data_IF_478986042350
#
_entry.id   IF_478986042350
#
_cell.length_a   1.000
_cell.length_b   1.000
_cell.length_c   1.000
_cell.angle_alpha   90.00
_cell.angle_beta   90.00
_cell.angle_gamma   90.00
#
_symmetry.space_group_name_H-M   'P 1'
#
loop_
_entity.id
_entity.type
_entity.pdbx_description
1 polymer ?
#
# COMPACT_ATOMS: atom_id res chain seq x y z
N UNK A 1 -17.64 -3.78 -8.94
CA UNK A 1 -16.11 -4.14 -8.84
C UNK A 1 -15.26 -4.26 -8.58
N UNK A 2 -14.35 -5.28 -7.88
CA UNK A 2 -13.68 -5.29 -6.78
C UNK A 2 -12.58 -4.55 -7.36
N UNK A 3 -12.53 -3.87 -6.21
CA UNK A 3 -11.04 -2.82 -6.09
C UNK A 3 -9.94 -3.51 -5.98
N UNK A 4 -8.79 -3.97 -6.54
CA UNK A 4 -7.71 -4.20 -6.70
C UNK A 4 -6.66 -3.04 -5.80
N UNK A 5 -6.74 -3.16 -4.57
CA UNK A 5 -5.66 -2.26 -4.11
C UNK A 5 -4.47 -3.91 -3.65
N UNK A 6 -3.26 -3.07 -3.67
CA UNK A 6 -2.07 -3.41 -3.52
C UNK A 6 -2.52 -4.54 -1.94
N UNK A 7 -2.11 -5.71 -1.68
CA UNK A 7 -2.55 -6.25 -0.64
C UNK A 7 -0.62 -6.56 -0.17
N UNK A 8 -1.07 -5.46 0.98
CA UNK A 8 0.31 -5.41 2.02
C UNK A 8 0.43 -6.74 2.94
N UNK A 9 1.21 -8.23 2.50
CA UNK A 9 1.71 -8.69 3.18
C UNK A 9 3.04 -8.50 4.56
N UNK A 10 2.87 -8.31 5.74
CA UNK A 10 3.89 -8.56 6.58
C UNK A 10 4.57 -10.01 6.84
N UNK A 11 5.57 -9.97 6.80
CA UNK A 11 6.06 -11.10 6.95
C UNK A 11 7.36 -11.01 8.57
N UNK A 12 6.63 -11.99 9.88
CA UNK A 12 7.35 -11.37 11.01
C UNK A 12 8.54 -12.40 10.86
N UNK A 13 9.33 -12.27 11.29
CA UNK A 13 10.88 -12.98 11.66
C UNK A 13 11.22 -13.00 12.80
N UNK A 14 11.16 -14.73 13.32
CA UNK A 14 11.47 -14.98 15.13
C UNK A 14 12.77 -15.76 15.06
N UNK A 15 13.92 -15.24 15.14
CA UNK A 15 15.01 -16.08 15.79
C UNK A 15 15.86 -15.68 17.22
N UNK A 16 16.89 -16.35 17.08
CA UNK A 16 18.23 -15.99 17.87
C UNK A 16 18.87 -15.35 16.85
N UNK A 17 19.89 -14.35 17.41
CA UNK A 17 20.17 -13.39 16.69
C UNK A 17 21.69 -13.63 16.05
N UNK A 18 22.72 -14.15 17.07
CA UNK A 18 23.80 -14.83 17.22
C UNK A 18 24.15 -15.63 15.83
N UNK A 19 23.24 -16.92 16.04
CA UNK A 19 23.67 -17.81 15.66
C UNK A 19 22.77 -18.07 14.08
N UNK A 20 21.97 -16.66 13.98
CA UNK A 20 20.98 -16.77 11.99
C UNK A 20 21.64 -15.32 11.62
N UNK A 21 22.67 -15.22 11.67
CA UNK A 21 23.03 -14.32 10.83
C UNK A 21 22.92 -13.90 9.51
N UNK A 22 23.16 -15.14 9.13
CA UNK A 22 23.59 -15.77 7.79
C UNK A 22 22.43 -15.86 6.87
N UNK A 23 21.32 -16.72 7.51
CA UNK A 23 20.18 -17.16 7.36
C UNK A 23 19.58 -15.66 6.95
N UNK A 24 19.46 -14.71 8.04
CA UNK A 24 19.22 -13.34 8.02
C UNK A 24 19.13 -12.40 6.83
N UNK A 25 20.76 -12.81 6.87
CA UNK A 25 21.59 -12.23 5.54
C UNK A 25 21.07 -12.37 4.44
N UNK A 26 20.87 -13.54 3.94
CA UNK A 26 20.01 -14.34 2.87
C UNK A 26 18.49 -13.74 2.66
N UNK A 27 18.03 -14.02 3.56
CA UNK A 27 16.15 -13.95 3.55
C UNK A 27 16.11 -12.07 2.71
N UNK A 28 17.29 -11.24 4.02
CA UNK A 28 16.69 -9.71 3.16
C UNK A 28 17.74 -9.30 2.12
N UNK A 29 18.78 -10.20 2.06
CA UNK A 29 19.32 -9.55 0.35
C UNK A 29 18.95 -10.46 -0.95
N UNK A 30 17.92 -11.61 -0.71
CA UNK A 30 18.00 -12.84 -1.90
C UNK A 30 16.51 -12.84 -2.04
N UNK A 31 16.22 -13.90 -0.64
CA UNK A 31 14.85 -13.98 -0.66
C UNK A 31 13.45 -13.34 -0.62
N UNK A 32 13.16 -11.99 0.57
CA UNK A 32 12.47 -11.10 0.56
C UNK A 32 12.53 -9.84 -1.14
N UNK A 33 13.53 -9.51 -1.53
CA UNK A 33 13.76 -9.28 -2.78
C UNK A 33 13.12 -9.75 -4.67
N UNK A 34 13.03 -11.34 -4.15
CA UNK A 34 13.05 -12.16 -5.31
C UNK A 34 11.09 -12.36 -5.25
N UNK A 35 11.07 -12.79 -3.45
CA UNK A 35 9.55 -13.03 -3.81
C UNK A 35 8.58 -11.13 -3.96
N UNK A 36 9.46 -10.34 -3.72
CA UNK A 36 8.66 -8.82 -4.30
C UNK A 36 8.63 -8.64 -5.47
N UNK A 37 9.48 -9.38 -6.11
CA UNK A 37 9.44 -9.14 -8.10
C UNK A 37 8.20 -9.87 -8.03
N UNK A 38 8.11 -11.31 -7.83
CA UNK A 38 7.15 -12.43 -8.36
C UNK A 38 6.07 -12.11 -8.02
N UNK A 39 6.08 -11.17 -6.37
CA UNK A 39 4.54 -10.97 -6.09
C UNK A 39 3.57 -10.15 -6.72
N UNK A 40 4.54 -8.98 -7.39
CA UNK A 40 3.89 -7.91 -8.17
C UNK A 40 2.91 -8.32 -8.89
N UNK A 41 3.02 -9.08 -9.97
CA UNK A 41 2.79 -9.49 -10.78
C UNK A 41 0.28 -10.24 -10.41
N UNK A 42 0.74 -10.23 -9.07
CA UNK A 42 -0.36 -11.01 -8.51
C UNK A 42 -1.10 -9.71 -7.55
N UNK A 43 -0.76 -8.63 -7.62
CA UNK A 43 -1.11 -7.61 -6.93
C UNK A 43 -0.49 -7.28 -5.51
N UNK A 44 0.75 -8.00 -5.10
CA UNK A 44 0.91 -8.22 -3.80
C UNK A 44 2.19 -7.51 -3.17
N UNK A 45 2.62 -6.40 -1.84
CA UNK A 45 3.31 -6.03 -1.82
C UNK A 45 3.76 -6.85 -0.58
N UNK A 46 5.26 -7.05 -0.59
CA UNK A 46 6.07 -8.15 1.07
C UNK A 46 7.07 -7.08 1.64
N UNK A 47 6.25 -7.02 2.63
CA UNK A 47 7.34 -6.46 3.81
C UNK A 47 7.67 -7.38 4.86
N UNK A 48 9.03 -7.77 4.64
CA UNK A 48 9.75 -8.18 6.43
C UNK A 48 10.04 -7.39 7.59
N UNK A 49 9.61 -8.43 8.36
CA UNK A 49 9.67 -7.35 10.11
C UNK A 49 11.01 -8.17 10.15
N UNK A 50 11.81 -7.71 10.40
CA UNK A 50 13.15 -8.29 11.05
C UNK A 50 13.51 -7.15 12.37
N UNK A 51 13.05 -7.57 13.69
CA UNK A 51 13.65 -6.43 14.83
C UNK A 51 14.97 -6.10 15.18
N UNK A 52 16.36 -7.07 14.24
CA UNK A 52 17.47 -6.82 14.58
C UNK A 52 17.51 -5.26 14.46
N UNK A 53 17.19 -4.97 13.57
CA UNK A 53 17.14 -3.79 12.90
C UNK A 53 16.42 -2.44 13.35
N UNK A 54 15.62 -2.87 14.74
CA UNK A 54 14.75 -1.79 14.45
C UNK A 54 14.90 -1.71 16.67
N UNK A 55 15.56 -2.17 16.85
CA UNK A 55 15.77 -2.53 18.69
C UNK A 55 16.93 -1.96 18.69
N UNK A 56 17.61 -0.10 19.53
CA UNK A 56 18.65 0.13 20.03
C UNK A 56 19.12 -0.98 21.50
N UNK A 57 19.84 -0.66 21.79
CA UNK A 57 20.58 -1.39 23.53
C UNK A 57 19.93 -0.41 24.58
N UNK A 58 19.71 0.73 24.17
CA UNK A 58 18.75 1.52 25.01
C UNK A 58 17.38 1.47 25.56
N UNK A 59 16.61 1.05 24.29
CA UNK A 59 15.41 0.41 23.81
C UNK A 59 15.14 -1.10 24.71
N UNK A 60 16.47 -1.86 24.66
CA UNK A 60 16.19 -3.09 25.20
C UNK A 60 16.62 -3.02 26.88
N UNK A 61 17.46 -1.81 27.13
CA UNK A 61 17.83 -1.55 28.60
C UNK A 61 15.97 -1.22 29.39
N UNK A 62 15.71 -0.09 28.35
CA UNK A 62 14.39 0.03 29.25
C UNK A 62 13.47 -0.63 29.17
N UNK A 63 13.78 -2.03 28.55
CA UNK A 63 12.43 -2.78 28.94
C UNK A 63 11.42 -2.88 27.51
N UNK A 64 11.95 -2.14 26.37
CA UNK A 64 10.50 -1.50 25.57
C UNK A 64 10.50 -3.09 24.35
N UNK A 65 11.62 -4.10 24.53
CA UNK A 65 11.68 -4.94 23.00
C UNK A 65 10.55 -6.00 23.10
N UNK A 66 10.42 -6.48 24.56
CA UNK A 66 9.15 -7.21 24.06
C UNK A 66 7.37 -6.91 24.16
N UNK A 67 7.29 -5.81 24.38
CA UNK A 67 5.93 -4.95 23.96
C UNK A 67 5.93 -5.20 22.04
N UNK A 68 7.39 -4.19 22.10
CA UNK A 68 7.75 -4.21 20.87
C UNK A 68 7.39 -5.29 19.60
N UNK A 69 8.17 -6.32 20.03
CA UNK A 69 7.75 -7.47 19.14
C UNK A 69 6.78 -8.33 19.24
N UNK A 70 5.90 -8.16 20.17
CA UNK A 70 4.58 -8.65 20.20
C UNK A 70 3.20 -7.82 19.92
N UNK A 71 3.64 -6.59 19.57
CA UNK A 71 3.04 -5.48 19.00
C UNK A 71 3.34 -6.11 17.10
N UNK A 72 4.40 -6.08 16.98
CA UNK A 72 4.83 -6.27 15.55
C UNK A 72 4.32 -7.49 15.20
N UNK A 73 4.31 -8.34 15.82
CA UNK A 73 4.04 -10.03 16.10
C UNK A 73 2.12 -9.83 14.98
N UNK A 74 1.06 -9.21 16.45
CA UNK A 74 0.53 -8.69 15.85
C UNK A 74 -0.28 -8.12 14.38
N UNK A 75 0.79 -6.99 14.18
CA UNK A 75 0.75 -6.19 12.84
C UNK A 75 0.94 -7.39 12.08
N UNK A 76 1.74 -8.42 12.20
CA UNK A 76 2.17 -9.01 11.13
C UNK A 76 1.24 -10.24 10.76
N UNK A 77 0.37 -10.48 11.36
CA UNK A 77 -0.37 -11.56 11.34
C UNK A 77 -1.36 -11.83 9.65
N UNK A 78 -1.71 -12.79 8.85
CA UNK A 78 -0.80 -14.25 9.50
C UNK A 78 0.20 -14.93 9.79
N UNK A 79 1.19 -14.04 8.68
CA UNK A 79 2.57 -14.35 8.20
C UNK A 79 3.58 -14.75 9.40
N UNK A 80 4.18 -15.73 9.78
CA UNK A 80 5.40 -15.61 10.61
C UNK A 80 6.33 -16.76 10.28
N UNK A 81 7.13 -16.62 10.55
CA UNK A 81 8.59 -17.56 10.44
C UNK A 81 9.58 -17.98 11.62
N UNK A 82 9.64 -18.81 12.09
CA UNK A 82 10.56 -18.95 12.97
C UNK A 82 12.15 -19.91 12.58
N UNK A 83 12.81 -19.68 13.17
CA UNK A 83 14.33 -20.41 12.71
C UNK A 83 14.76 -20.85 14.42
N UNK A 84 14.94 -22.03 14.45
CA UNK A 84 15.37 -22.59 15.63
C UNK A 84 16.32 -23.21 15.32
N UNK A 85 17.63 -23.19 15.91
CA UNK A 85 19.00 -23.29 15.93
C UNK A 85 19.22 -24.56 17.39
N UNK A 86 20.07 -24.47 17.82
CA UNK A 86 20.88 -25.08 19.22
C UNK A 86 21.06 -24.01 20.33
N UNK A 87 20.42 -22.73 20.32
CA UNK A 87 20.67 -21.41 21.00
C UNK A 87 19.54 -21.14 21.48
N UNK A 88 19.16 -21.22 23.11
CA UNK A 88 17.77 -21.25 23.30
C UNK A 88 17.30 -19.58 23.39
N UNK A 89 18.61 -18.32 23.36
CA UNK A 89 18.43 -17.17 23.41
C UNK A 89 18.33 -15.96 24.55
N UNK A 90 17.82 -15.06 24.34
CA UNK A 90 18.17 -13.86 25.39
C UNK A 90 16.65 -14.15 26.64
N UNK A 91 16.40 -14.09 27.22
CA UNK A 91 15.86 -14.44 28.56
C UNK A 91 15.62 -13.30 29.13
N UNK A 92 14.80 -12.38 29.00
CA UNK A 92 14.20 -11.06 29.52
C UNK A 92 14.33 -11.54 31.46
N UNK A 93 14.61 -10.32 31.96
CA UNK A 93 14.49 -10.49 33.79
C UNK A 93 13.36 -10.39 34.02
N UNK A 94 12.95 -10.97 35.37
CA UNK A 94 11.53 -10.77 35.93
C UNK A 94 11.15 -10.01 36.81
N UNK A 95 11.23 -8.68 36.17
CA UNK A 95 11.14 -7.42 37.02
C UNK A 95 10.18 -6.62 36.04
N UNK A 96 9.66 -5.01 36.70
CA UNK A 96 8.40 -4.11 36.02
C UNK A 96 9.19 -3.70 34.71
N UNK A 97 10.77 -3.48 35.09
CA UNK A 97 11.00 -3.15 33.43
C UNK A 97 11.17 -3.45 31.85
N UNK A 98 10.73 -4.87 31.96
CA UNK A 98 10.49 -5.83 31.15
C UNK A 98 8.88 -6.25 30.77
N UNK A 99 8.63 -6.30 31.95
CA UNK A 99 7.34 -6.68 32.30
C UNK A 99 6.13 -5.90 32.59
N UNK A 100 5.88 -4.63 31.95
CA UNK A 100 5.19 -3.46 32.43
C UNK A 100 3.79 -3.76 32.53
N UNK A 101 3.08 -3.15 34.00
CA UNK A 101 1.75 -3.71 34.32
C UNK A 101 0.74 -3.63 33.22
N UNK A 102 0.62 -2.67 32.73
CA UNK A 102 -0.06 -2.47 30.93
C UNK A 102 0.24 -3.71 29.87
N UNK A 103 1.30 -4.17 30.15
CA UNK A 103 1.59 -5.57 28.90
C UNK A 103 1.22 -6.89 29.74
N UNK A 104 1.51 -6.75 30.99
CA UNK A 104 0.58 -7.78 31.57
C UNK A 104 -0.88 -8.07 31.87
N UNK A 105 -1.42 -7.06 31.80
CA UNK A 105 -2.97 -6.77 31.86
C UNK A 105 -3.63 -7.16 30.48
N UNK A 106 -3.16 -6.72 29.21
CA UNK A 106 -2.91 -6.93 28.07
C UNK A 106 -2.53 -8.20 27.64
N UNK A 107 -2.05 -9.25 28.41
CA UNK A 107 -1.19 -10.57 28.03
C UNK A 107 -0.90 -10.95 29.41
N UNK A 108 -1.76 -11.63 29.98
CA UNK A 108 -2.10 -12.51 31.66
C UNK A 108 -0.97 -13.68 31.36
N UNK A 109 -0.79 -14.28 30.30
CA UNK A 109 -0.20 -15.88 30.29
C UNK A 109 1.36 -15.50 30.53
N UNK A 110 1.83 -14.55 30.32
CA UNK A 110 3.05 -13.55 30.44
C UNK A 110 3.80 -14.00 32.00
N UNK A 111 2.99 -14.01 32.68
CA UNK A 111 3.45 -13.82 34.07
C UNK A 111 3.94 -15.15 34.84
N UNK A 112 3.35 -16.40 34.01
CA UNK A 112 3.83 -17.54 34.10
C UNK A 112 5.56 -18.00 33.68
N UNK A 113 5.63 -16.89 32.78
CA UNK A 113 6.90 -17.00 31.97
C UNK A 113 7.85 -16.10 32.48
N UNK A 114 7.46 -15.08 32.98
CA UNK A 114 8.61 -13.86 33.63
C UNK A 114 9.95 -14.46 33.98
N UNK A 115 10.92 -14.22 33.58
CA UNK A 115 12.06 -14.74 33.72
C UNK A 115 12.69 -16.07 33.49
N UNK A 116 11.54 -16.64 32.57
CA UNK A 116 11.95 -18.26 32.55
C UNK A 116 12.29 -18.48 31.10
N UNK A 117 11.42 -17.78 29.99
CA UNK A 117 11.15 -17.79 28.66
C UNK A 117 11.71 -16.87 28.06
N UNK A 118 12.90 -17.77 26.98
CA UNK A 118 13.27 -16.52 25.91
C UNK A 118 12.59 -15.47 25.34
N UNK A 119 13.24 -14.45 24.61
CA UNK A 119 12.24 -13.88 23.63
C UNK A 119 11.43 -14.30 22.61
N UNK A 120 12.64 -15.45 21.87
CA UNK A 120 12.23 -15.76 20.70
C UNK A 120 11.29 -17.37 21.35
N UNK A 121 11.07 -17.82 22.24
CA UNK A 121 9.95 -18.63 22.78
C UNK A 121 9.04 -17.86 22.86
N UNK A 122 8.88 -16.50 23.89
CA UNK A 122 7.47 -15.68 23.81
C UNK A 122 6.74 -15.70 22.67
N UNK A 123 7.80 -15.06 21.51
CA UNK A 123 7.41 -14.52 20.16
C UNK A 123 6.68 -15.34 19.65
N UNK A 124 7.28 -16.99 19.58
CA UNK A 124 6.44 -18.12 19.27
C UNK A 124 5.20 -18.37 19.87
N UNK A 125 5.02 -18.30 21.46
CA UNK A 125 3.86 -18.58 21.97
C UNK A 125 3.02 -17.46 21.55
N UNK A 126 3.69 -16.38 21.57
CA UNK A 126 2.52 -15.14 21.20
C UNK A 126 2.31 -14.87 19.60
N UNK A 127 2.76 -15.40 18.82
CA UNK A 127 2.39 -15.44 17.25
C UNK A 127 1.97 -16.91 17.18
N UNK A 128 2.00 -17.70 17.27
CA UNK A 128 1.67 -19.37 16.27
C UNK A 128 0.99 -20.25 17.71
N UNK A 129 1.67 -20.55 18.36
CA UNK A 129 1.11 -21.83 19.53
C UNK A 129 0.33 -21.68 20.05
N UNK A 130 -0.31 -20.07 20.63
CA UNK A 130 -1.47 -19.95 21.09
C UNK A 130 -2.51 -19.59 19.81
N UNK A 131 -2.46 -19.31 18.73
CA UNK A 131 -3.10 -19.10 17.78
C UNK A 131 -3.41 -20.06 16.59
N UNK A 132 -4.08 -21.20 17.26
CA UNK A 132 -4.63 -21.68 15.71
C UNK A 132 -4.97 -21.28 14.57
N UNK A 133 -5.32 -20.44 14.18
CA UNK A 133 -5.50 -19.59 12.78
C UNK A 133 -4.67 -19.15 12.34
N UNK A 134 -3.36 -19.41 12.31
CA UNK A 134 -2.04 -19.29 11.91
C UNK A 134 -1.81 -20.51 11.24
N UNK A 135 -2.51 -21.34 11.24
CA UNK A 135 -1.65 -22.52 10.27
C UNK A 135 -2.27 -22.35 8.99
N UNK A 136 -1.22 -22.74 8.23
CA UNK A 136 -0.98 -22.40 6.38
C UNK A 136 -0.18 -21.23 6.23
N UNK A 137 -0.17 -20.35 7.74
CA UNK A 137 0.88 -19.22 7.55
C UNK A 137 2.42 -18.71 7.94
N UNK A 138 2.02 -19.91 9.38
CA UNK A 138 2.85 -19.71 9.98
C UNK A 138 3.98 -21.07 9.98
N UNK A 139 5.68 -20.80 9.68
CA UNK A 139 6.67 -21.83 9.64
C UNK A 139 7.38 -22.09 10.43
N UNK A 140 8.22 -23.28 10.95
CA UNK A 140 9.25 -23.42 12.06
C UNK A 140 10.16 -24.19 11.05
N UNK A 141 11.57 -23.73 11.00
CA UNK A 141 12.49 -24.44 10.30
C UNK A 141 13.85 -24.80 11.34
N UNK A 142 13.94 -25.99 11.47
CA UNK A 142 15.05 -26.70 12.54
C UNK A 142 16.25 -26.95 12.12
N UNK A 143 16.93 -25.87 12.51
CA UNK A 143 18.43 -26.51 11.26
C UNK A 143 19.29 -27.42 12.13
N UNK A 144 19.87 -28.22 11.46
CA UNK A 144 20.41 -29.39 11.84
C UNK A 144 21.25 -29.18 12.86
N UNK A 145 21.35 -30.18 14.41
CA UNK A 145 22.55 -29.71 15.30
C UNK A 145 24.01 -29.86 14.81
N UNK A 146 24.40 -30.65 13.77
CA UNK A 146 25.46 -30.74 13.54
C UNK A 146 25.89 -29.49 13.26
N UNK A 147 25.42 -28.42 12.30
CA UNK A 147 25.97 -27.49 11.60
C UNK A 147 26.43 -26.59 12.64
N UNK A 148 25.89 -26.67 14.04
CA UNK A 148 26.04 -25.27 15.16
C UNK A 148 27.36 -25.99 15.91
N UNK A 149 27.18 -27.83 15.86
CA UNK A 149 28.36 -28.13 16.60
C UNK A 149 29.44 -28.18 15.32
N UNK A 150 29.60 -27.88 14.49
CA UNK A 150 30.66 -27.78 13.49
C UNK A 150 31.26 -26.33 13.96
N UNK A 151 30.70 -24.82 14.60
CA UNK A 151 30.96 -23.95 14.87
C UNK A 151 32.37 -23.91 15.76
N UNK A 152 33.15 -23.13 15.53
CA UNK A 152 34.34 -22.89 16.45
C UNK A 152 34.12 -21.46 17.48
N UNK A 153 33.20 -20.62 16.99
CA UNK A 153 32.77 -19.64 17.72
C UNK A 153 31.91 -19.74 19.12
N UNK A 154 31.43 -19.32 20.10
CA UNK A 154 30.40 -19.01 21.13
C UNK A 154 29.41 -18.73 20.79
N UNK A 155 28.24 -19.15 21.24
CA UNK A 155 26.83 -18.49 21.27
C UNK A 155 26.15 -19.23 20.24
N UNK A 156 26.80 -20.66 19.39
CA UNK A 156 25.73 -21.39 18.81
C UNK A 156 25.35 -22.41 19.31
N UNK A 157 25.41 -22.59 20.79
CA UNK A 157 24.49 -23.69 21.77
C UNK A 157 24.28 -22.92 22.63
N UNK A 158 23.19 -23.49 22.96
CA UNK A 158 22.73 -22.82 24.88
C UNK A 158 23.64 -22.85 26.21
N UNK A 159 24.22 -22.04 26.69
CA UNK A 159 25.44 -21.86 27.47
C UNK A 159 24.84 -22.73 28.55
N UNK A 160 23.59 -23.23 28.92
CA UNK A 160 23.59 -23.96 30.53
C UNK A 160 22.30 -24.75 30.04
N UNK A 161 22.71 -26.11 30.62
CA UNK A 161 21.71 -26.92 30.54
C UNK A 161 20.14 -27.07 30.91
N UNK A 162 20.39 -26.08 31.64
CA UNK A 162 18.97 -25.80 31.58
C UNK A 162 18.25 -25.02 30.91
N UNK A 163 18.86 -24.20 30.33
CA UNK A 163 18.00 -23.26 28.40
C UNK A 163 18.41 -24.16 27.56
N UNK A 164 19.33 -25.22 27.51
CA UNK A 164 19.18 -26.54 26.62
C UNK A 164 17.55 -28.12 26.86
N UNK A 165 17.18 -27.71 28.32
CA UNK A 165 15.97 -28.68 27.77
C UNK A 165 15.02 -27.58 27.72
N UNK A 166 15.16 -26.48 28.34
CA UNK A 166 13.99 -25.52 27.66
C UNK A 166 13.64 -25.57 26.16
N UNK A 167 14.71 -25.05 25.62
CA UNK A 167 14.35 -25.34 23.83
C UNK A 167 14.80 -26.70 23.06
N UNK A 168 14.64 -27.72 24.15
CA UNK A 168 14.23 -28.94 23.43
C UNK A 168 13.10 -29.20 24.01
N UNK A 169 12.30 -28.86 24.79
CA UNK A 169 10.89 -28.76 25.31
C UNK A 169 10.21 -27.57 24.11
N UNK A 170 10.95 -26.26 24.18
CA UNK A 170 9.98 -25.94 22.81
C UNK A 170 10.09 -26.28 21.42
N UNK A 171 11.11 -27.11 21.02
CA UNK A 171 10.71 -27.84 19.88
C UNK A 171 10.23 -29.18 20.20
N UNK A 172 9.76 -29.85 20.51
CA UNK A 172 9.12 -30.75 20.62
C UNK A 172 7.35 -30.28 20.87
N UNK A 173 7.44 -28.81 21.69
CA UNK A 173 6.22 -28.07 21.63
C UNK A 173 5.54 -27.57 20.35
N UNK A 174 6.73 -27.21 19.23
CA UNK A 174 6.39 -26.90 17.84
C UNK A 174 6.24 -27.98 17.31
N UNK A 175 7.18 -29.25 17.29
CA UNK A 175 6.27 -30.62 16.49
C UNK A 175 5.13 -31.14 16.88
N UNK A 176 4.82 -30.93 17.85
CA UNK A 176 3.30 -31.28 18.30
C UNK A 176 2.58 -30.53 18.05
N UNK A 177 2.74 -29.46 17.54
CA UNK A 177 1.69 -27.90 17.42
C UNK A 177 0.73 -28.02 16.49
N UNK A 178 1.20 -29.12 15.35
CA UNK A 178 0.56 -29.35 13.82
C UNK A 178 0.37 -28.11 13.38
N UNK A 179 1.59 -27.01 13.30
CA UNK A 179 1.94 -26.39 12.17
C UNK A 179 3.39 -26.91 11.11
N UNK A 180 3.29 -26.35 10.10
CA UNK A 180 4.20 -26.63 9.20
C UNK A 180 5.99 -26.96 10.22
N UNK A 181 6.84 -28.25 9.97
CA UNK A 181 7.78 -27.38 10.63
C UNK A 181 8.75 -28.51 9.18
N UNK A 182 10.06 -27.58 9.33
CA UNK A 182 11.24 -28.14 8.39
C UNK A 182 12.06 -28.64 8.79
N UNK A 183 13.01 -29.58 9.13
CA UNK A 183 14.12 -29.83 9.97
C UNK A 183 14.97 -30.70 9.28
N UNK A 184 16.71 -30.21 9.44
CA UNK A 184 17.52 -31.42 9.14
C UNK A 184 17.79 -30.28 7.86
N UNK A 185 18.10 -29.22 8.30
CA UNK A 185 18.26 -27.96 7.29
C UNK A 185 19.88 -27.88 7.59
N UNK A 186 20.30 -28.52 6.27
CA UNK A 186 21.95 -28.35 6.70
C UNK A 186 22.76 -26.76 6.99
N UNK A 187 22.22 -25.93 5.89
CA UNK A 187 23.02 -24.68 5.91
C UNK A 187 22.22 -23.56 5.59
N UNK A 188 22.53 -22.51 5.90
CA UNK A 188 21.49 -21.42 5.63
C UNK A 188 20.98 -21.28 4.15
N UNK A 189 21.75 -21.18 3.35
CA UNK A 189 21.59 -21.46 1.87
C UNK A 189 20.23 -22.53 1.71
N UNK A 190 19.79 -23.57 2.11
CA UNK A 190 19.32 -24.95 2.29
C UNK A 190 18.08 -23.81 3.10
N UNK A 191 18.15 -23.26 3.90
CA UNK A 191 17.01 -22.70 5.12
C UNK A 191 16.21 -22.01 4.29
N UNK A 192 16.95 -20.86 3.64
CA UNK A 192 16.83 -19.63 2.50
C UNK A 192 16.02 -19.78 1.68
N UNK A 193 16.48 -21.06 0.82
CA UNK A 193 15.33 -21.24 -0.45
C UNK A 193 14.25 -22.28 0.27
N UNK A 194 14.14 -23.06 1.43
CA UNK A 194 12.95 -23.56 1.62
C UNK A 194 12.11 -22.94 2.02
N UNK A 195 12.50 -20.96 2.82
CA UNK A 195 11.55 -20.06 3.10
C UNK A 195 10.75 -19.25 1.80
N UNK A 196 11.48 -19.16 0.66
CA UNK A 196 11.37 -18.72 -0.26
C UNK A 196 9.90 -19.54 -0.63
N UNK A 197 10.27 -20.83 -0.94
CA UNK A 197 9.12 -22.13 -1.28
C UNK A 197 8.00 -22.08 -0.47
N UNK A 198 8.52 -22.21 0.39
CA UNK A 198 6.92 -22.32 1.51
C UNK A 198 6.12 -21.05 1.28
N UNK A 199 6.84 -19.81 1.52
CA UNK A 199 6.18 -18.18 1.14
C UNK A 199 5.58 -18.51 -0.07
N UNK A 200 6.12 -18.42 -1.41
CA UNK A 200 5.65 -18.58 -2.60
C UNK A 200 4.33 -19.58 -2.43
N UNK A 201 4.18 -20.61 -2.01
CA UNK A 201 3.31 -21.59 -2.08
C UNK A 201 2.19 -21.04 -1.59
N UNK A 202 1.84 -20.26 -0.38
CA UNK A 202 1.23 -19.26 0.13
C UNK A 202 0.63 -18.33 -0.75
N UNK A 203 1.50 -17.55 -1.57
CA UNK A 203 1.19 -16.71 -2.00
C UNK A 203 0.55 -16.98 -3.46
N UNK A 204 0.81 -17.69 -4.27
CA UNK A 204 0.51 -18.57 -5.03
C UNK A 204 -1.16 -19.05 -5.08
N UNK A 205 -1.08 -19.36 -3.54
CA UNK A 205 -2.82 -19.90 -3.56
C UNK A 205 -3.22 -18.79 -3.30
N UNK A 206 -3.11 -18.11 -2.77
CA UNK A 206 -3.95 -16.91 -1.50
C UNK A 206 -4.02 -15.50 -2.79
N UNK A 207 -3.27 -15.54 -3.95
CA UNK A 207 -3.10 -14.77 -5.07
C UNK A 207 -3.06 -15.19 -5.94
N UNK A 208 -3.65 -16.11 -6.96
CA UNK A 208 -4.10 -16.66 -7.95
C UNK A 208 -2.87 -15.02 -9.11
N UNK A 209 -2.62 -15.66 -9.78
CA UNK A 209 -1.91 -14.75 -10.99
C UNK A 209 -3.31 -13.92 -11.65
N UNK A 210 -3.28 -12.91 -11.68
CA UNK A 210 -4.28 -12.33 -12.58
C UNK A 210 -3.96 -11.90 -13.77
N UNK A 211 -4.90 -12.50 -14.96
CA UNK A 211 -4.60 -11.77 -16.01
C UNK A 211 -3.99 -10.57 -16.19
N UNK A 212 -2.66 -10.69 -17.29
CA UNK A 212 -2.25 -9.17 -17.48
C UNK A 212 -3.25 -8.38 -17.82
N UNK A 213 -3.13 -7.50 -16.76
CA UNK A 213 -4.24 -6.05 -16.95
C UNK A 213 -4.00 -5.92 -18.41
N UNK A 214 -5.02 -5.47 -19.71
CA UNK A 214 -4.71 -4.64 -20.97
C UNK A 214 -4.20 -3.01 -20.53
N UNK A 215 -3.62 -2.72 -21.46
CA UNK A 215 -2.93 -1.33 -21.57
C UNK A 215 -3.78 -0.08 -20.48
N UNK A 216 -4.99 -0.12 -21.40
CA UNK A 216 -6.04 0.80 -20.31
C UNK A 216 -5.99 0.42 -18.45
N UNK A 217 -6.35 -0.59 -18.39
CA UNK A 217 -6.25 -1.33 -16.84
C UNK A 217 -5.37 -0.92 -16.28
N UNK A 218 -4.06 -0.97 -16.97
CA UNK A 218 -2.83 -0.84 -16.11
C UNK A 218 -2.72 0.45 -16.37
N UNK A 219 -3.09 1.55 -17.00
CA UNK A 219 -2.74 3.02 -16.96
C UNK A 219 -3.68 3.44 -15.67
N UNK A 220 -4.93 3.12 -16.20
CA UNK A 220 -6.05 3.38 -14.75
C UNK A 220 -5.66 2.91 -13.13
N UNK A 221 -5.45 2.16 -13.33
CA UNK A 221 -4.47 1.21 -12.03
C UNK A 221 -3.35 2.17 -11.79
N UNK A 222 -2.40 2.63 -12.48
CA UNK A 222 -1.01 3.85 -12.15
C UNK A 222 -1.97 5.14 -11.58
N UNK A 223 -3.06 5.78 -11.93
CA UNK A 223 -4.15 6.71 -11.70
C UNK A 223 -4.68 6.36 -10.34
N UNK A 224 -5.17 5.42 -10.18
CA UNK A 224 -5.50 4.75 -8.80
C UNK A 224 -4.40 5.04 -8.11
N UNK A 225 -3.66 4.17 -8.35
CA UNK A 225 -2.49 4.12 -6.64
C UNK A 225 -1.73 5.24 -6.54
N UNK A 226 -1.90 6.20 -7.46
CA UNK A 226 -0.93 8.03 -7.31
C UNK A 226 -2.42 8.28 -6.49
N UNK A 227 -3.61 8.23 -6.84
CA UNK A 227 -4.59 9.03 -5.60
C UNK A 227 -4.47 8.32 -4.59
N UNK A 228 -4.35 7.03 -4.29
CA UNK A 228 -4.57 6.35 -2.90
C UNK A 228 -3.43 6.50 -2.06
N UNK A 229 -2.24 6.98 -2.60
CA UNK A 229 -1.09 7.10 -2.11
C UNK A 229 -1.29 9.27 -0.96
N UNK A 230 -2.16 9.79 -1.45
CA UNK A 230 -2.78 10.71 -1.10
C UNK A 230 -3.94 10.85 -0.81
N UNK A 231 -4.63 10.02 0.00
CA UNK A 231 -5.62 9.70 0.68
C UNK A 231 -5.71 9.63 1.92
N UNK A 232 -4.46 8.66 2.43
CA UNK A 232 -4.26 8.13 3.60
C UNK A 232 -3.81 9.55 5.11
N UNK A 233 -3.33 10.24 4.12
CA UNK A 233 -3.47 11.76 5.15
C UNK A 233 -3.36 13.15 4.85
N UNK A 234 -4.99 13.32 4.82
CA UNK A 234 -4.91 14.76 4.41
C UNK A 234 -5.86 15.83 5.64
N UNK A 235 -5.04 16.61 5.89
CA UNK A 235 -5.39 17.62 6.89
C UNK A 235 -6.05 19.15 6.91
N UNK A 236 -7.06 19.64 7.22
CA UNK A 236 -7.87 21.12 6.89
C UNK A 236 -8.60 21.41 5.58
N UNK A 237 -8.89 19.79 5.01
CA UNK A 237 -9.26 19.70 3.24
C UNK A 237 -11.17 20.04 3.58
N UNK A 238 -11.54 19.44 4.91
CA UNK A 238 -13.09 19.45 5.25
C UNK A 238 -13.87 20.73 4.21
N UNK A 239 -13.91 22.05 4.35
CA UNK A 239 -14.04 23.17 4.07
C UNK A 239 -13.77 23.01 2.02
N UNK A 240 -12.98 22.64 1.64
CA UNK A 240 -12.25 22.69 0.56
C UNK A 240 -13.25 21.85 -0.24
N UNK A 241 -13.46 20.59 0.29
CA UNK A 241 -14.24 19.25 -0.15
C UNK A 241 -15.54 19.66 -0.07
N UNK A 242 -15.92 20.36 1.07
CA UNK A 242 -17.89 20.69 0.55
C UNK A 242 -17.93 21.61 0.21
N UNK A 243 -17.05 22.20 -0.50
CA UNK A 243 -17.07 23.64 -1.09
C UNK A 243 -17.13 22.87 -2.71
N UNK A 244 -16.31 22.07 -2.90
CA UNK A 244 -16.45 21.56 -4.54
C UNK A 244 -17.60 20.91 -4.50
N UNK A 245 -17.98 19.65 -3.67
CA UNK A 245 -19.39 19.07 -3.75
C UNK A 245 -20.60 20.09 -4.18
N UNK A 246 -20.64 21.33 -2.81
CA UNK A 246 -21.85 21.90 -3.12
C UNK A 246 -21.54 22.76 -4.66
N UNK A 247 -20.57 22.76 -5.21
CA UNK A 247 -20.38 23.42 -6.79
C UNK A 247 -20.96 22.82 -8.10
N UNK A 248 -20.44 21.14 -7.15
CA UNK A 248 -21.10 20.25 -8.32
C UNK A 248 -22.36 20.07 -8.14
N UNK A 249 -23.01 19.99 -7.22
CA UNK A 249 -24.60 19.88 -7.05
C UNK A 249 -25.18 21.13 -7.66
N UNK A 250 -24.45 22.47 -7.40
CA UNK A 250 -25.44 23.89 -8.08
C UNK A 250 -25.00 23.50 -9.49
N UNK A 251 -24.95 22.07 -10.31
CA UNK A 251 -24.33 22.50 -11.98
C UNK A 251 -23.10 23.28 -12.01
N UNK A 252 -22.43 23.70 -11.22
CA UNK A 252 -21.09 24.33 -11.97
C UNK A 252 -20.67 23.15 -12.44
N UNK A 253 -19.84 23.29 -14.21
CA UNK A 253 -19.28 22.31 -15.03
C UNK A 253 -18.04 22.78 -14.76
N UNK A 254 -17.29 23.89 -14.36
CA UNK A 254 -16.22 24.48 -14.31
C UNK A 254 -15.55 24.58 -13.53
N UNK A 255 -14.78 24.02 -12.14
CA UNK A 255 -14.06 24.15 -11.64
C UNK A 255 -12.45 24.03 -11.97
N UNK A 256 -11.81 25.29 -11.31
CA UNK A 256 -10.39 25.26 -11.21
C UNK A 256 -9.62 25.29 -9.98
N UNK A 257 -8.75 24.43 -9.54
CA UNK A 257 -8.27 24.57 -8.26
C UNK A 257 -6.87 24.96 -8.66
N UNK A 258 -6.68 25.56 -7.72
CA UNK A 258 -5.18 26.79 -7.93
C UNK A 258 -4.19 26.87 -6.19
N UNK A 259 -3.44 27.17 -6.11
CA UNK A 259 -2.44 27.17 -4.69
C UNK A 259 -0.92 26.61 -5.41
N UNK A 260 -0.33 27.14 -4.00
CA UNK A 260 1.24 27.07 -4.41
C UNK A 260 1.83 25.93 -4.60
N UNK A 261 3.02 25.37 -5.31
CA UNK A 261 3.96 23.83 -5.46
C UNK A 261 3.58 23.35 -3.43
N UNK A 262 3.29 22.47 -3.52
CA UNK A 262 3.20 21.30 -2.35
C UNK A 262 2.13 22.16 -1.65
N UNK A 263 0.98 23.04 -1.84
CA UNK A 263 -0.21 23.27 -1.53
C UNK A 263 -1.22 22.17 -1.39
N UNK A 264 -1.16 20.75 -1.37
CA UNK A 264 -2.01 20.11 -1.35
C UNK A 264 -2.95 19.46 -2.92
N UNK A 265 -3.03 20.51 -3.49
CA UNK A 265 -3.90 20.39 -4.62
C UNK A 265 -4.25 18.93 -5.11
N UNK A 266 -3.09 18.03 -5.72
CA UNK A 266 -3.54 16.47 -5.95
C UNK A 266 -4.30 16.29 -4.73
N UNK A 267 -3.64 16.66 -3.43
CA UNK A 267 -4.28 15.10 -2.21
C UNK A 267 -5.76 15.86 -1.87
N UNK A 268 -6.07 16.65 -2.01
CA UNK A 268 -7.54 17.85 -2.17
C UNK A 268 -8.22 16.98 -3.22
N UNK A 269 -8.12 16.91 -4.15
CA UNK A 269 -8.55 16.22 -5.30
C UNK A 269 -9.35 14.69 -5.19
N UNK A 270 -7.77 13.92 -4.87
CA UNK A 270 -7.62 12.68 -3.95
C UNK A 270 -9.16 12.71 -3.05
N UNK A 271 -9.16 12.90 -2.02
CA UNK A 271 -9.64 12.90 -0.83
C UNK A 271 -11.38 13.35 -1.22
N UNK A 272 -11.49 14.57 -2.10
CA UNK A 272 -12.69 14.60 -2.89
C UNK A 272 -13.41 13.78 -3.63
N UNK A 273 -12.59 13.08 -4.53
CA UNK A 273 -13.06 12.06 -5.50
C UNK A 273 -13.57 10.81 -4.28
N UNK A 274 -12.99 10.54 -3.54
CA UNK A 274 -13.14 9.41 -2.13
C UNK A 274 -14.69 9.95 -1.49
N UNK A 275 -14.74 11.11 -1.28
CA UNK A 275 -16.12 11.61 -0.45
C UNK A 275 -17.19 11.96 -1.61
N UNK A 276 -16.64 12.23 -3.28
CA UNK A 276 -17.57 12.11 -3.91
C UNK A 276 -18.33 10.68 -4.66
N UNK A 277 -17.35 10.04 -4.45
CA UNK A 277 -17.73 8.94 -4.94
C UNK A 277 -19.18 7.92 -3.84
N UNK A 278 -19.20 8.59 -2.71
CA UNK A 278 -19.73 8.32 -1.79
C UNK A 278 -21.24 8.63 -1.28
N UNK A 279 -20.78 10.14 -1.85
CA UNK A 279 -21.99 11.44 -1.81
C UNK A 279 -23.01 11.08 -2.99
N UNK A 280 -22.20 10.83 -4.44
CA UNK A 280 -23.03 10.69 -5.59
C UNK A 280 -22.55 9.36 -6.81
N UNK A 281 -22.81 8.02 -6.00
CA UNK A 281 -22.68 7.28 -6.61
C UNK A 281 -22.84 6.74 -8.16
N UNK A 282 -23.71 7.53 -8.22
CA UNK A 282 -24.38 7.43 -9.31
C UNK A 282 -23.49 8.28 -10.68
N UNK A 283 -23.15 9.20 -9.94
CA UNK A 283 -22.03 9.87 -10.83
C UNK A 283 -20.90 9.38 -11.73
N UNK A 284 -20.33 9.31 -13.00
CA UNK A 284 -18.73 8.67 -13.45
C UNK A 284 -17.64 9.54 -13.34
N UNK A 285 -16.72 9.54 -13.29
CA UNK A 285 -15.52 10.46 -13.00
C UNK A 285 -14.23 9.41 -13.84
N UNK A 286 -13.57 10.14 -14.56
CA UNK A 286 -12.20 9.65 -15.03
C UNK A 286 -11.50 10.87 -14.81
N UNK A 287 -11.06 10.39 -14.07
CA UNK A 287 -9.70 11.29 -13.40
C UNK A 287 -8.32 10.69 -14.42
N UNK A 288 -7.49 11.71 -14.74
CA UNK A 288 -6.02 12.09 -15.02
C UNK A 288 -5.23 12.83 -13.91
N UNK A 289 -4.10 12.18 -13.77
CA UNK A 289 -3.16 12.88 -12.45
C UNK A 289 -2.07 12.98 -13.69
N UNK A 290 -1.74 13.66 -13.95
CA UNK A 290 -0.55 14.17 -14.69
C UNK A 290 1.36 14.16 -14.53
N UNK A 291 0.75 13.99 -12.89
CA UNK A 291 1.95 13.44 -12.30
C UNK A 291 2.08 12.54 -11.95
N UNK A 292 1.34 11.06 -12.31
CA UNK A 292 1.57 10.21 -11.51
C UNK A 292 2.66 9.08 -12.84
N UNK A 293 2.70 9.50 -13.71
CA UNK A 293 4.12 8.92 -14.42
C UNK A 293 4.46 10.20 -15.60
N UNK A 294 5.62 9.86 -15.99
CA UNK A 294 6.45 10.53 -16.64
C UNK A 294 5.58 10.64 -18.59
N UNK A 295 4.92 10.00 -18.57
CA UNK A 295 4.39 9.53 -19.52
C UNK A 295 2.97 10.23 -19.89
N UNK A 296 2.38 10.14 -18.56
CA UNK A 296 0.83 10.80 -17.81
C UNK A 296 0.82 12.52 -18.34
N UNK A 297 1.70 12.86 -18.45
CA UNK A 297 2.09 14.39 -18.69
C UNK A 297 1.27 14.72 -20.29
N UNK A 298 1.72 13.81 -21.28
CA UNK A 298 1.14 13.63 -22.77
C UNK A 298 0.27 14.30 -23.14
N UNK A 299 -0.25 15.07 -23.38
CA UNK A 299 -1.82 15.24 -24.16
C UNK A 299 -2.40 14.04 -24.84
N UNK A 300 -1.88 13.64 -25.85
CA UNK A 300 -2.42 12.52 -27.08
C UNK A 300 -2.65 11.36 -26.49
N UNK A 301 -2.13 10.66 -24.84
CA UNK A 301 -1.84 9.38 -24.56
C UNK A 301 -3.27 10.04 -23.64
N UNK A 302 -3.55 10.89 -23.18
CA UNK A 302 -4.56 11.17 -21.91
C UNK A 302 -5.94 11.29 -23.24
N UNK A 303 -6.17 12.30 -23.91
CA UNK A 303 -7.25 11.89 -24.64
C UNK A 303 -7.32 10.77 -25.38
N UNK A 304 -6.26 9.94 -25.84
CA UNK A 304 -6.79 8.98 -26.10
C UNK A 304 -7.18 7.68 -25.21
N UNK A 305 -6.72 8.07 -23.98
CA UNK A 305 -7.35 7.21 -22.61
C UNK A 305 -8.81 7.67 -22.52
N UNK A 306 -9.01 8.95 -22.53
CA UNK A 306 -10.42 9.79 -22.23
C UNK A 306 -11.22 8.66 -23.37
N UNK A 307 -11.05 8.68 -24.34
CA UNK A 307 -11.84 8.34 -25.88
C UNK A 307 -11.79 6.85 -25.67
N UNK A 308 -10.99 6.12 -25.14
CA UNK A 308 -11.08 4.53 -25.04
C UNK A 308 -12.14 4.13 -23.59
N UNK A 309 -12.02 4.85 -22.65
CA UNK A 309 -12.64 4.36 -21.16
C UNK A 309 -13.84 4.60 -21.55
N UNK A 310 -14.48 6.22 -22.33
CA UNK A 310 -15.65 6.27 -22.83
C UNK A 310 -16.10 5.24 -23.73
N UNK A 311 -15.41 5.25 -24.33
CA UNK A 311 -15.88 4.47 -25.83
C UNK A 311 -15.91 2.57 -25.02
N UNK A 312 -15.42 2.01 -24.17
CA UNK A 312 -15.68 1.29 -23.47
C UNK A 312 -17.22 0.96 -22.18
N UNK A 313 -17.39 2.73 -21.93
CA UNK A 313 -18.80 2.47 -21.13
C UNK A 313 -19.91 2.13 -21.94
N UNK A 314 -19.41 3.66 -23.75
CA UNK A 314 -20.83 3.36 -24.24
C UNK A 314 -21.26 2.14 -24.95
N UNK A 315 -20.18 1.24 -25.60
CA UNK A 315 -20.38 -0.34 -25.74
C UNK A 315 -21.03 -0.79 -24.43
N UNK A 316 -20.64 -0.82 -23.41
CA UNK A 316 -21.01 -1.91 -22.40
C UNK A 316 -22.39 -1.13 -22.25
N UNK A 317 -23.37 -0.14 -22.31
CA UNK A 317 -24.32 0.44 -22.13
C UNK A 317 -25.06 0.63 -23.48
N UNK A 318 -24.23 -0.26 -24.64
CA UNK A 318 -24.95 0.07 -25.98
C UNK A 318 -25.66 0.82 -26.73
N UNK A 319 -24.77 2.33 -26.59
CA UNK A 319 -25.22 3.50 -27.27
C UNK A 319 -23.98 3.61 -27.94
N UNK A 320 -23.68 2.62 -28.89
CA UNK A 320 -22.60 2.47 -29.93
C UNK A 320 -22.53 1.22 -30.19
N UNK A 321 -22.25 1.03 -31.59
CA UNK A 321 -22.18 -0.41 -31.95
C UNK A 321 -20.94 -1.25 -32.13
N UNK A 322 -19.76 -0.10 -32.59
CA UNK A 322 -18.75 -0.14 -32.57
C UNK A 322 -17.54 0.53 -31.25
N UNK A 323 -16.35 -0.07 -31.24
CA UNK A 323 -15.55 1.32 -30.41
C UNK A 323 -14.89 2.31 -30.99
N UNK A 324 -14.60 3.14 -30.28
CA UNK A 324 -14.41 4.69 -30.48
C UNK A 324 -13.23 4.73 -31.06
N UNK A 325 -12.39 5.21 -32.64
CA UNK A 325 -10.98 4.75 -33.14
C UNK A 325 -10.39 5.96 -32.57
N UNK A 326 -9.56 5.89 -31.55
CA UNK A 326 -8.22 7.34 -31.09
C UNK A 326 -7.85 8.04 -32.96
N UNK A 327 -7.74 8.80 -33.23
CA UNK A 327 -7.48 9.34 -34.44
C UNK A 327 -5.82 9.68 -33.89
N UNK A 328 -5.39 9.96 -35.58
CA UNK A 328 -3.53 10.04 -35.10
C UNK A 328 -3.24 11.47 -35.58
N UNK A 329 -4.41 12.06 -36.36
CA UNK A 329 -4.58 13.32 -36.75
C UNK A 329 -4.50 14.29 -35.62
N UNK A 330 -3.83 15.51 -35.35
CA UNK A 330 -4.45 16.11 -33.77
C UNK A 330 -5.55 16.84 -33.82
N UNK A 331 -6.06 17.17 -35.42
CA UNK A 331 -7.32 18.10 -35.03
C UNK A 331 -8.64 17.22 -35.54
N UNK A 332 -8.74 15.62 -35.99
CA UNK A 332 -9.59 14.78 -35.77
C UNK A 332 -9.19 14.12 -34.29
N UNK A 333 -8.47 14.27 -33.54
CA UNK A 333 -8.58 14.12 -32.38
C UNK A 333 -8.97 14.76 -31.57
N UNK A 334 -9.12 16.30 -31.50
CA UNK A 334 -10.03 17.41 -30.84
C UNK A 334 -11.02 17.11 -31.16
N UNK A 335 -11.68 17.18 -32.11
CA UNK A 335 -12.90 16.90 -32.71
C UNK A 335 -13.97 15.45 -32.21
N UNK A 336 -13.12 14.49 -32.11
CA UNK A 336 -13.57 13.38 -31.91
C UNK A 336 -13.92 13.39 -30.30
N UNK A 337 -12.93 14.17 -29.43
CA UNK A 337 -12.97 14.40 -27.71
C UNK A 337 -14.27 15.06 -28.13
N UNK A 338 -14.66 16.46 -28.37
CA UNK A 338 -15.91 16.92 -28.43
C UNK A 338 -17.27 16.33 -29.20
N UNK A 339 -16.77 14.95 -30.05
CA UNK A 339 -17.94 14.36 -30.06
C UNK A 339 -18.19 13.27 -29.04
N UNK A 340 -17.26 12.78 -28.51
CA UNK A 340 -17.70 11.94 -27.05
C UNK A 340 -17.77 12.37 -25.79
N UNK A 341 -17.81 14.06 -25.70
CA UNK A 341 -18.45 14.74 -24.84
C UNK A 341 -19.84 14.85 -24.97
N UNK A 342 -20.47 15.11 -26.11
CA UNK A 342 -21.71 15.28 -26.75
C UNK A 342 -22.49 13.59 -26.61
N UNK A 343 -21.47 12.40 -26.93
CA UNK A 343 -22.50 11.54 -26.70
C UNK A 343 -22.76 10.92 -25.15
N UNK A 344 -21.56 10.96 -24.73
CA UNK A 344 -21.60 11.21 -23.03
C UNK A 344 -22.71 12.39 -22.15
N UNK A 345 -22.97 13.31 -22.68
CA UNK A 345 -24.04 14.05 -22.59
C UNK A 345 -25.33 13.51 -22.47
N UNK A 346 -25.49 12.95 -23.89
CA UNK A 346 -26.72 12.38 -24.06
C UNK A 346 -26.93 11.39 -23.08
N UNK A 347 -25.84 9.98 -22.84
CA UNK A 347 -26.16 9.21 -22.16
C UNK A 347 -26.53 9.69 -20.34
N UNK A 348 -25.61 10.41 -20.45
CA UNK A 348 -25.88 11.16 -18.60
C UNK A 348 -27.56 11.79 -18.81
N UNK A 349 -27.89 12.58 -19.56
CA UNK A 349 -29.02 12.51 -19.20
C UNK A 349 -30.03 12.04 -19.09
N UNK A 350 -29.83 10.56 -19.97
CA UNK A 350 -30.40 9.79 -20.05
C UNK A 350 -31.13 9.26 -18.53
N UNK A 351 -29.64 8.93 -17.94
CA UNK A 351 -29.30 8.25 -16.76
C UNK A 351 -29.35 9.01 -15.46
N UNK A 352 -29.48 10.28 -15.72
CA UNK A 352 -30.10 11.22 -14.46
C UNK A 352 -28.32 11.50 -13.88
N UNK A 353 -27.47 10.82 -14.32
CA UNK A 353 -26.19 11.31 -13.67
C UNK A 353 -25.46 12.16 -14.49
N UNK A 354 -23.95 12.30 -13.88
CA UNK A 354 -23.13 13.45 -14.99
C UNK A 354 -21.65 12.82 -15.00
N UNK A 355 -21.01 12.85 -16.13
CA UNK A 355 -19.66 12.67 -16.03
C UNK A 355 -18.81 13.78 -15.71
N UNK A 356 -17.65 13.39 -14.78
CA UNK A 356 -16.80 14.42 -14.28
C UNK A 356 -15.23 13.90 -14.83
N UNK A 357 -14.62 15.05 -15.70
CA UNK A 357 -13.46 15.01 -16.26
C UNK A 357 -12.45 15.66 -14.98
N UNK A 358 -11.63 15.57 -14.71
CA UNK A 358 -10.74 15.78 -13.54
C UNK A 358 -8.91 15.20 -13.70
N UNK A 359 -8.99 16.74 -14.45
CA UNK A 359 -7.11 17.18 -14.52
C UNK A 359 -6.20 17.21 -13.59
N UNK A 360 -5.34 16.58 -12.93
CA UNK A 360 -4.90 16.80 -12.10
C UNK A 360 -3.83 17.14 -12.39
N UNK A 361 -3.24 18.59 -12.18
CA UNK A 361 -1.50 18.96 -12.26
C UNK A 361 -1.62 19.44 -13.76
N UNK A 362 -2.22 20.50 -14.83
CA UNK A 362 -2.40 20.60 -15.51
C UNK A 362 -0.78 21.80 -16.08
N UNK A 363 -0.61 22.28 -15.16
CA UNK A 363 1.17 22.64 -15.32
C UNK A 363 2.35 21.87 -15.73
N UNK A 364 2.18 20.41 -16.03
CA UNK A 364 3.05 19.56 -16.42
C UNK A 364 3.14 19.08 -17.50
N UNK A 365 1.90 19.59 -18.00
CA UNK A 365 1.96 19.53 -19.73
C UNK A 365 3.07 20.59 -20.22
N UNK A 366 3.62 19.89 -21.68
CA UNK A 366 4.52 20.55 -22.55
C UNK A 366 4.21 22.23 -22.31
N UNK A 367 4.73 22.47 -22.70
CA UNK A 367 4.67 24.54 -22.37
C UNK A 367 3.65 24.91 -23.69
N UNK A 368 3.51 24.30 -24.86
CA UNK A 368 3.15 24.37 -25.97
C UNK A 368 1.81 23.52 -26.13
N UNK A 369 1.41 22.19 -25.18
CA UNK A 369 0.09 22.48 -24.79
C UNK A 369 -0.93 22.71 -24.30
N UNK A 370 0.10 23.27 -22.84
CA UNK A 370 -0.85 24.48 -22.00
C UNK A 370 -1.14 25.90 -23.12
N UNK A 371 -1.21 26.16 -24.07
CA UNK A 371 -0.94 27.37 -24.68
C UNK A 371 -2.42 28.27 -24.82
N UNK A 372 -3.41 26.55 -25.52
CA UNK A 372 -4.52 26.85 -26.22
C UNK A 372 -5.74 25.65 -25.85
N UNK A 373 -5.60 24.62 -25.29
CA UNK A 373 -6.14 23.79 -24.69
C UNK A 373 -7.61 23.53 -25.33
N UNK A 374 -7.33 23.27 -26.66
CA UNK A 374 -8.47 23.25 -28.00
C UNK A 374 -9.41 21.73 -27.26
N UNK A 375 -8.79 20.89 -26.65
CA UNK A 375 -9.46 19.90 -26.54
C UNK A 375 -10.23 20.00 -25.62
N UNK A 376 -10.26 21.07 -24.72
CA UNK A 376 -11.52 21.50 -23.95
C UNK A 376 -12.34 22.50 -24.60
N UNK A 377 -13.91 22.38 -25.11
CA UNK A 377 -14.52 22.68 -25.47
C UNK A 377 -15.36 24.08 -24.44
N UNK A 378 -15.17 25.38 -25.23
CA UNK A 378 -15.76 26.45 -24.48
C UNK A 378 -16.54 26.74 -23.77
N UNK A 379 -17.98 25.65 -24.39
CA UNK A 379 -19.13 25.09 -23.59
C UNK A 379 -19.03 24.50 -23.45
N UNK A 380 -19.37 23.64 -22.03
CA UNK A 380 -19.89 22.02 -22.14
C UNK A 380 -20.99 21.73 -22.04
N UNK A 381 -21.04 19.94 -22.71
CA UNK A 381 -22.44 20.29 -22.93
C UNK A 381 -23.06 19.64 -21.43
N UNK A 382 -24.35 19.57 -21.68
CA UNK A 382 -25.28 19.19 -19.97
C UNK A 382 -24.87 17.92 -19.59
N UNK A 383 -24.48 17.67 -18.19
CA UNK A 383 -24.33 16.59 -17.64
C UNK A 383 -22.69 16.49 -18.06
N UNK A 384 -21.80 17.26 -18.35
CA UNK A 384 -20.40 17.36 -18.45
C UNK A 384 -19.27 18.11 -17.41
N UNK A 385 -18.99 17.63 -17.09
CA UNK A 385 -18.01 18.68 -15.70
C UNK A 385 -16.95 18.59 -15.93
N UNK A 386 -15.87 19.52 -15.91
CA UNK A 386 -14.57 19.73 -15.44
C UNK A 386 -13.78 20.18 -14.80
N UNK A 387 -12.90 19.31 -13.41
CA UNK A 387 -12.38 19.61 -12.67
C UNK A 387 -10.80 19.65 -12.75
N UNK A 388 -10.38 21.02 -12.88
CA UNK A 388 -8.98 20.86 -13.60
C UNK A 388 -8.10 21.37 -11.84
N UNK A 389 -6.69 20.91 -11.90
CA UNK A 389 -5.87 21.87 -10.97
C UNK A 389 -4.40 21.95 -12.01
N UNK A 390 -4.29 23.27 -11.78
CA UNK A 390 -2.87 24.19 -12.30
C UNK A 390 -2.54 25.07 -11.37
N UNK A 391 -1.06 24.72 -11.34
CA UNK A 391 0.04 26.31 -10.68
C UNK A 391 0.03 27.31 -11.64
N UNK A 392 0.56 28.12 -11.37
CA UNK A 392 0.76 29.85 -12.25
C UNK A 392 1.25 29.07 -13.42
N UNK A 393 0.35 28.65 -14.13
CA UNK A 393 1.14 28.93 -15.78
C UNK A 393 0.05 29.11 -16.96
N UNK A 394 0.12 28.91 -18.31
CA UNK A 394 -0.56 29.43 -19.54
C UNK A 394 -2.01 28.29 -19.17
N UNK A 395 -2.34 27.25 -18.87
CA UNK A 395 -4.03 26.96 -19.09
C UNK A 395 -4.28 26.93 -17.91
N UNK A 396 -3.51 27.75 -16.54
CA UNK A 396 -4.65 28.20 -15.33
C UNK A 396 -5.49 29.89 -16.09
N UNK A 397 -4.45 30.50 -16.50
CA UNK A 397 -4.92 31.79 -17.26
C UNK A 397 -6.01 31.60 -18.29
N UNK A 398 -5.85 30.69 -19.09
CA UNK A 398 -6.58 30.22 -20.32
C UNK A 398 -8.27 29.73 -19.58
N UNK A 399 -7.82 28.91 -18.67
CA UNK A 399 -9.29 28.27 -17.69
C UNK A 399 -10.00 29.28 -17.13
N UNK A 400 -9.06 30.07 -16.69
CA UNK A 400 -9.60 31.54 -16.04
C UNK A 400 -10.25 32.73 -16.89
N UNK A 401 -9.85 32.40 -18.24
CA UNK A 401 -10.50 32.78 -19.41
C UNK A 401 -11.77 32.57 -19.95
N UNK A 402 -11.81 31.49 -19.67
CA UNK A 402 -12.86 30.37 -19.94
C UNK A 402 -14.22 30.57 -18.76
N UNK A 403 -13.77 31.51 -17.79
CA UNK A 403 -14.92 31.54 -16.26
C UNK A 403 -14.86 30.17 -15.63
N UNK A 404 -13.89 29.24 -15.63
CA UNK A 404 -13.54 28.40 -14.41
C UNK A 404 -13.61 29.03 -13.11
N UNK A 405 -14.29 28.36 -12.36
CA UNK A 405 -14.97 28.55 -11.12
C UNK A 405 -13.49 28.27 -10.38
N UNK A 406 -12.66 29.25 -9.42
CA UNK A 406 -11.69 29.04 -9.13
C UNK A 406 -11.71 28.73 -7.48
N UNK A 407 -11.20 27.58 -6.97
CA UNK A 407 -10.86 27.26 -5.56
C UNK A 407 -9.36 27.50 -5.32
N UNK A 408 -8.85 28.23 -4.51
CA UNK A 408 -7.50 28.86 -4.21
C UNK A 408 -7.09 28.31 -2.73
N UNK A 409 -6.11 27.32 -2.72
CA UNK A 409 -5.79 26.60 -1.69
C UNK A 409 -4.36 27.48 -1.09
N UNK A 410 -4.96 27.85 0.02
CA UNK A 410 -4.39 28.74 0.58
C UNK A 410 -3.16 27.62 1.82
N UNK A 411 -2.06 28.41 2.46
CA UNK A 411 -1.16 27.55 3.67
C UNK A 411 -1.92 26.92 4.53
N UNK A 412 -1.71 25.59 5.25
CA UNK A 412 -2.45 25.02 6.57
C UNK A 412 -1.93 26.22 7.61
N UNK A 413 -3.30 25.99 8.08
CA UNK A 413 -3.08 26.72 9.59
C UNK A 413 -2.00 26.28 10.23
N UNK A 414 -1.76 27.31 11.73
CA UNK A 414 -0.57 26.58 12.61
C UNK A 414 -1.26 24.79 13.34
N UNK A 415 -2.44 25.02 13.67
CA UNK A 415 -3.32 23.99 14.41
C UNK A 415 -3.09 22.69 13.30
N UNK A 416 -3.15 23.19 12.18
CA UNK A 416 -3.00 21.92 10.93
C UNK A 416 -1.85 21.32 10.79
N UNK A 417 -0.65 22.25 10.93
CA UNK A 417 0.60 21.74 10.69
C UNK A 417 1.16 21.32 11.81
N UNK A 418 0.39 21.53 13.19
CA UNK A 418 0.94 20.97 14.30
C UNK A 418 0.60 19.38 14.35
N UNK A 419 -0.84 19.24 14.00
CA UNK A 419 -1.39 17.98 13.70
C UNK A 419 -0.81 16.96 12.48
N UNK A 420 -0.11 17.69 11.54
CA UNK A 420 0.42 16.71 10.52
C UNK A 420 2.01 16.58 11.21
N UNK A 421 2.51 17.30 12.31
CA UNK A 421 3.97 16.84 12.54
C UNK A 421 3.88 15.83 13.59
N UNK A 422 2.77 15.50 14.52
CA UNK A 422 2.19 14.35 15.48
C UNK A 422 1.65 13.57 14.82
N UNK A 423 1.52 13.53 13.80
CA UNK A 423 0.83 12.39 12.76
C UNK A 423 2.21 11.51 12.15
N UNK A 424 3.14 12.36 12.07
CA UNK A 424 4.29 11.97 11.33
C UNK A 424 5.41 11.42 12.26
N UNK A 425 5.42 11.86 13.15
CA UNK A 425 6.23 11.61 14.06
C UNK A 425 5.87 10.65 15.50
#
# INVERSE_FOLDING_TARGET
>A
MATSGSTVIRVFLSSTFVDFQEERSLLVKQVFPSLRRRARSRGVDIVDVDLRWGVTAEQTERGETLPLCLAEIDRCRPYFISLLGERYGWVPPADPTYYKPALLERQPWLQERMGAASLTELEILHGVLRNPEMVGHAFFYLRDPAYAQAQSEPGWVADQPAEQQRLNALKEAVRRSGFPVCEGLATPQAIAERIEADLWAVIEREHPEQEPLDPLQREEQRHNDYRRARTGLYLGGETAIAQLERWIEAGEQRILITGESGAGKSALIANWLEAHSKSAPQDLVHAHHLGCANDASAVRPMLGRLIDTASQLLLAEQQIAEPLKVPQDWWELVFKVGEVFALLSSWCERQGCRWILVLDGLDRLAEEDQQALPWIPDTLPPGIHVVASALNCAARTILQSRRYRTYTIGPLGKPEQHELIERYL
#
